data_IF_454080527871
#
_entry.id   IF_454080527871
#
_cell.length_a   1.000
_cell.length_b   1.000
_cell.length_c   1.000
_cell.angle_alpha   90.00
_cell.angle_beta   90.00
_cell.angle_gamma   90.00
#
_symmetry.space_group_name_H-M   'P 1'
#
loop_
_entity.id
_entity.type
_entity.pdbx_description
1 polymer ?
#
# COMPACT_ATOMS: atom_id res chain seq x y z
N UNK A 1 0.84 -49.94 43.15
CA UNK A 1 1.70 -49.70 41.91
C UNK A 1 0.96 -48.82 40.79
N UNK A 2 0.87 -48.24 40.60
CA UNK A 2 0.12 -47.53 39.33
C UNK A 2 1.23 -46.42 38.57
N UNK A 3 1.70 -47.26 38.28
CA UNK A 3 2.59 -46.58 36.89
C UNK A 3 2.01 -45.28 36.18
N UNK A 4 1.61 -44.18 36.59
CA UNK A 4 1.52 -42.98 35.91
C UNK A 4 2.72 -42.48 34.51
N UNK A 5 2.31 -43.05 33.10
CA UNK A 5 3.19 -42.47 32.28
C UNK A 5 2.38 -40.99 32.24
N UNK A 6 3.18 -40.29 32.59
CA UNK A 6 3.61 -38.27 31.75
C UNK A 6 4.12 -38.90 30.72
N UNK A 7 2.81 -38.97 29.91
CA UNK A 7 3.54 -38.11 28.35
C UNK A 7 4.24 -36.62 28.24
N UNK A 8 5.54 -36.81 28.45
CA UNK A 8 6.21 -35.38 28.10
C UNK A 8 5.79 -35.58 26.86
N UNK A 9 4.86 -34.83 26.58
CA UNK A 9 4.93 -33.83 25.04
C UNK A 9 6.16 -33.08 25.35
N UNK A 10 7.00 -33.59 24.38
CA UNK A 10 8.32 -32.34 23.96
C UNK A 10 7.64 -31.57 22.69
N UNK A 11 6.58 -30.98 23.11
CA UNK A 11 6.55 -30.24 22.15
C UNK A 11 7.53 -29.08 21.86
N UNK A 12 8.44 -28.68 21.43
CA UNK A 12 9.87 -28.21 20.92
C UNK A 12 9.41 -26.55 20.62
N UNK A 13 9.92 -25.65 21.82
CA UNK A 13 9.37 -24.68 21.75
C UNK A 13 9.71 -23.90 20.12
N UNK A 14 8.65 -23.20 19.72
CA UNK A 14 8.58 -22.18 18.52
C UNK A 14 10.08 -21.20 18.65
N UNK A 15 11.03 -21.12 17.91
CA UNK A 15 12.04 -20.27 18.09
C UNK A 15 11.87 -18.95 17.21
N UNK A 16 11.79 -17.55 17.63
CA UNK A 16 11.63 -16.60 16.45
C UNK A 16 13.02 -16.45 15.89
N UNK A 17 13.11 -16.28 14.36
CA UNK A 17 14.10 -16.97 13.53
C UNK A 17 14.93 -15.52 12.34
N UNK A 18 13.69 -14.25 12.79
CA UNK A 18 13.82 -13.15 11.83
C UNK A 18 12.06 -12.09 12.62
N UNK A 19 12.55 -11.06 12.66
CA UNK A 19 11.61 -10.22 13.10
C UNK A 19 11.54 -8.82 12.24
N UNK A 20 9.98 -8.56 11.76
CA UNK A 20 10.31 -6.90 10.92
C UNK A 20 8.81 -6.49 11.76
N UNK A 21 9.13 -5.25 11.69
CA UNK A 21 7.95 -4.38 12.18
C UNK A 21 7.87 -3.12 11.78
N UNK A 22 6.93 -3.04 11.43
CA UNK A 22 6.02 -1.56 10.67
C UNK A 22 5.43 -0.77 11.73
N UNK A 23 5.76 0.47 11.92
CA UNK A 23 4.84 1.56 12.94
C UNK A 23 5.07 2.96 12.76
N UNK A 24 3.74 3.73 13.14
CA UNK A 24 3.72 4.77 12.74
C UNK A 24 4.29 5.62 14.04
N UNK A 25 4.80 6.30 13.15
CA UNK A 25 5.50 7.91 14.53
C UNK A 25 4.65 7.82 15.71
N UNK A 26 5.03 8.58 16.33
CA UNK A 26 5.02 8.86 17.84
C UNK A 26 3.90 10.37 17.73
N UNK A 27 3.58 10.84 18.76
CA UNK A 27 2.46 11.85 18.65
C UNK A 27 3.28 13.32 18.35
N UNK A 28 2.28 14.07 17.18
CA UNK A 28 3.21 15.32 16.73
C UNK A 28 1.98 16.31 16.86
N UNK A 29 2.55 17.96 16.83
CA UNK A 29 1.67 18.96 15.83
C UNK A 29 0.92 18.58 14.78
N UNK A 30 0.27 19.22 14.69
CA UNK A 30 -1.09 19.36 13.29
C UNK A 30 0.03 19.63 12.21
N UNK A 31 0.05 18.80 11.23
CA UNK A 31 0.62 18.97 9.84
C UNK A 31 0.03 19.74 9.08
N UNK A 32 -1.00 20.65 9.53
CA UNK A 32 -1.82 21.87 8.87
C UNK A 32 -2.98 22.44 9.87
N UNK A 33 -2.77 23.64 9.02
CA UNK A 33 -4.32 24.76 9.90
C UNK A 33 -4.96 24.95 8.97
N UNK A 34 -6.36 25.50 9.75
CA UNK A 34 -7.07 26.01 8.81
C UNK A 34 -7.46 27.62 8.71
N UNK A 35 -7.66 28.29 7.87
CA UNK A 35 -8.24 29.65 7.54
C UNK A 35 -8.38 30.28 9.41
N UNK A 36 -9.62 30.33 10.00
CA UNK A 36 -9.99 30.34 11.18
C UNK A 36 -9.12 29.72 12.55
N UNK A 37 -8.34 29.23 12.22
CA UNK A 37 -7.70 28.84 13.66
C UNK A 37 -7.37 29.07 14.47
N UNK A 38 -7.58 29.48 15.86
CA UNK A 38 -6.85 30.24 17.00
C UNK A 38 -5.90 29.77 16.98
N UNK A 39 -5.06 28.81 17.05
CA UNK A 39 -3.47 27.94 17.24
C UNK A 39 -2.87 28.44 15.89
N UNK A 40 -1.83 29.33 15.96
CA UNK A 40 -1.01 29.69 14.96
C UNK A 40 0.25 28.71 14.54
N UNK A 41 0.48 28.37 13.79
CA UNK A 41 1.72 27.43 13.12
C UNK A 41 3.04 28.02 14.33
N UNK A 42 3.24 29.12 14.58
CA UNK A 42 4.46 29.57 15.51
C UNK A 42 3.88 29.27 17.05
N UNK A 43 2.70 28.74 17.48
CA UNK A 43 2.28 28.44 18.74
C UNK A 43 2.54 27.03 19.27
N UNK A 44 2.83 26.20 17.76
CA UNK A 44 3.38 25.27 17.86
C UNK A 44 5.00 24.59 18.13
N UNK A 45 5.57 23.74 19.40
CA UNK A 45 6.79 23.62 19.90
C UNK A 45 7.25 22.88 18.17
N UNK A 46 8.42 23.70 17.83
CA UNK A 46 9.47 23.25 16.68
C UNK A 46 8.41 23.65 15.64
N UNK A 47 7.31 24.06 15.41
CA UNK A 47 6.71 23.90 14.38
C UNK A 47 5.63 22.67 13.68
N UNK A 48 4.72 23.14 12.56
CA UNK A 48 3.93 21.85 12.04
C UNK A 48 4.03 20.64 11.93
N UNK A 49 3.61 19.68 11.64
CA UNK A 49 3.91 18.16 11.88
C UNK A 49 5.07 17.57 12.02
N UNK A 50 5.72 18.61 13.73
CA UNK A 50 6.53 18.22 14.28
C UNK A 50 6.31 17.02 15.79
N UNK A 51 7.11 16.26 15.59
CA UNK A 51 7.46 14.80 17.04
C UNK A 51 7.47 16.02 18.51
N UNK A 52 5.94 15.56 18.96
CA UNK A 52 6.00 16.13 20.43
C UNK A 52 6.93 15.61 21.41
N UNK A 53 7.56 16.25 22.53
CA UNK A 53 7.84 15.04 23.92
C UNK A 53 7.04 13.64 23.99
N UNK A 54 5.87 14.22 24.03
CA UNK A 54 4.80 13.09 24.01
C UNK A 54 5.43 11.58 23.04
N UNK A 55 5.34 12.31 21.95
CA UNK A 55 5.44 11.38 20.86
C UNK A 55 7.04 10.47 21.02
N UNK A 56 8.21 11.49 21.73
CA UNK A 56 9.00 10.90 22.11
C UNK A 56 9.44 10.09 22.70
N UNK A 57 8.51 9.83 23.59
CA UNK A 57 8.26 9.05 24.86
C UNK A 57 7.65 7.63 24.89
N UNK A 58 6.62 7.54 23.92
CA UNK A 58 5.70 7.07 23.46
C UNK A 58 6.75 5.98 22.40
N UNK A 59 7.50 6.67 21.97
CA UNK A 59 8.76 6.05 20.44
C UNK A 59 9.74 5.17 21.94
N UNK A 60 10.43 5.84 22.36
CA UNK A 60 11.13 5.18 23.59
C UNK A 60 10.53 4.35 24.47
N UNK A 61 9.19 3.70 24.84
CA UNK A 61 8.73 2.72 25.24
C UNK A 61 8.53 1.93 24.19
N UNK A 62 8.19 1.85 22.89
CA UNK A 62 7.85 0.95 21.84
C UNK A 62 9.05 0.57 21.94
N UNK A 63 10.52 0.86 21.82
CA UNK A 63 11.27 0.41 21.67
C UNK A 63 11.87 -0.55 22.70
N UNK A 64 11.50 -0.06 24.04
CA UNK A 64 11.67 -1.09 25.37
C UNK A 64 10.92 -2.44 25.24
N UNK A 65 9.73 -2.30 24.34
CA UNK A 65 9.00 -3.46 24.33
C UNK A 65 9.88 -4.54 22.94
N UNK A 66 10.13 -3.71 21.68
CA UNK A 66 11.32 -4.12 20.91
C UNK A 66 11.84 -4.95 21.21
N UNK A 67 12.85 -4.16 22.50
CA UNK A 67 13.93 -4.90 23.15
C UNK A 67 13.45 -6.08 24.05
N UNK A 68 12.46 -6.57 24.72
CA UNK A 68 11.95 -7.40 25.20
C UNK A 68 11.24 -8.86 24.60
N UNK A 69 11.00 -8.29 22.85
CA UNK A 69 9.87 -9.56 21.53
C UNK A 69 11.36 -9.64 21.25
N UNK A 70 12.45 -8.67 20.67
CA UNK A 70 13.35 -8.90 19.67
C UNK A 70 14.83 -9.32 20.69
N UNK A 71 14.94 -9.47 22.07
CA UNK A 71 16.36 -9.57 22.83
C UNK A 71 16.42 -11.65 22.74
N UNK A 72 16.23 -11.90 21.79
CA UNK A 72 16.94 -13.08 21.44
C UNK A 72 17.13 -13.42 20.36
N UNK A 73 17.17 -12.28 19.24
CA UNK A 73 17.83 -12.17 18.10
C UNK A 73 19.20 -10.84 18.15
N UNK A 74 18.80 -9.88 18.72
CA UNK A 74 19.42 -8.73 18.94
C UNK A 74 20.66 -8.80 20.02
N UNK A 75 21.84 -8.57 19.57
CA UNK A 75 23.01 -8.09 20.50
C UNK A 75 22.74 -7.24 21.89
N UNK A 76 22.80 -7.54 22.53
CA UNK A 76 23.05 -6.06 23.73
C UNK A 76 23.16 -4.55 23.48
N UNK A 77 24.82 -4.86 22.70
CA UNK A 77 25.54 -3.77 21.78
C UNK A 77 24.82 -3.60 20.27
N UNK A 78 24.86 -2.86 19.45
CA UNK A 78 24.77 -2.63 18.18
C UNK A 78 25.35 -3.28 17.21
N UNK A 79 25.06 -4.59 16.41
CA UNK A 79 25.69 -4.92 15.67
C UNK A 79 24.96 -5.54 14.24
N UNK A 80 25.93 -4.05 13.25
CA UNK A 80 25.64 -3.75 11.53
C UNK A 80 24.69 -5.12 11.34
N UNK A 81 24.84 -6.35 11.70
CA UNK A 81 24.49 -7.77 10.63
C UNK A 81 22.86 -8.12 11.06
N UNK A 82 22.80 -7.32 12.49
CA UNK A 82 21.50 -7.98 13.06
C UNK A 82 20.19 -7.16 12.56
N UNK A 83 20.61 -6.10 12.70
CA UNK A 83 19.13 -4.68 12.38
C UNK A 83 19.58 -3.95 11.45
N UNK A 84 18.44 -3.74 11.01
CA UNK A 84 18.51 -2.65 9.62
C UNK A 84 16.88 -1.63 10.34
N UNK A 85 17.52 -0.31 10.21
CA UNK A 85 15.95 0.66 10.50
C UNK A 85 16.08 1.56 9.21
N UNK A 86 14.43 1.66 8.78
CA UNK A 86 14.30 2.60 7.51
C UNK A 86 13.45 3.06 8.29
N UNK A 87 13.29 4.52 7.29
CA UNK A 87 12.64 5.52 7.59
C UNK A 87 11.87 5.95 6.38
N UNK A 88 10.91 6.89 6.42
CA UNK A 88 10.41 7.88 5.64
C UNK A 88 11.61 9.37 5.55
N UNK A 89 11.35 9.81 4.89
CA UNK A 89 12.15 11.34 5.04
C UNK A 89 11.65 12.72 5.61
N UNK A 90 10.59 12.15 6.55
CA UNK A 90 10.12 13.14 7.33
C UNK A 90 10.72 13.20 8.96
N UNK A 91 10.72 14.51 9.21
CA UNK A 91 11.33 14.38 10.72
C UNK A 91 10.43 13.68 11.95
N UNK A 92 9.66 13.79 12.49
CA UNK A 92 9.11 13.33 12.51
C UNK A 92 8.85 11.77 12.52
N UNK A 93 9.24 10.98 11.73
CA UNK A 93 9.40 9.65 11.25
C UNK A 93 10.87 9.48 11.75
N UNK A 94 12.07 10.00 11.16
CA UNK A 94 13.23 9.73 11.48
C UNK A 94 13.61 10.10 13.23
N UNK A 95 13.09 11.17 13.79
CA UNK A 95 12.70 11.29 15.23
C UNK A 95 12.32 10.29 15.96
N UNK A 96 11.37 9.44 15.55
CA UNK A 96 10.48 8.54 15.78
C UNK A 96 11.34 7.32 16.16
N UNK A 97 11.82 6.84 14.80
CA UNK A 97 13.00 5.65 15.08
C UNK A 97 14.35 6.42 15.97
N UNK A 98 14.95 7.55 15.59
CA UNK A 98 15.92 7.73 16.91
C UNK A 98 15.74 7.25 18.28
N UNK A 99 14.18 7.39 18.59
CA UNK A 99 13.82 7.50 20.18
C UNK A 99 13.13 6.47 20.81
N UNK A 100 13.14 5.72 19.33
CA UNK A 100 12.81 3.93 19.39
C UNK A 100 13.89 3.06 19.57
N UNK A 101 15.09 3.50 18.71
CA UNK A 101 16.42 2.99 18.84
C UNK A 101 17.48 3.22 20.40
N UNK A 102 16.53 4.89 21.08
CA UNK A 102 16.95 4.77 22.83
C UNK A 102 16.78 3.61 23.31
N UNK A 103 15.04 3.43 23.72
CA UNK A 103 14.23 2.26 24.25
C UNK A 103 15.21 0.75 23.75
N UNK A 104 15.15 0.58 22.82
CA UNK A 104 15.85 -0.71 21.74
C UNK A 104 17.29 -1.05 22.61
N UNK A 105 18.03 -0.12 22.16
CA UNK A 105 19.42 -0.29 22.62
C UNK A 105 19.82 0.54 24.22
N UNK A 106 19.44 0.48 25.31
CA UNK A 106 19.72 1.08 26.52
C UNK A 106 21.07 1.20 26.89
N UNK A 107 21.51 2.31 26.95
CA UNK A 107 23.33 2.22 27.49
C UNK A 107 23.01 1.85 28.63
N UNK A 108 23.92 0.45 29.41
CA UNK A 108 24.03 0.14 30.39
C UNK A 108 25.04 0.69 31.00
N UNK A 109 25.13 0.86 32.40
CA UNK A 109 26.37 1.54 33.17
C UNK A 109 27.08 2.73 33.00
N UNK A 110 26.26 3.76 32.39
CA UNK A 110 26.45 4.97 32.31
C UNK A 110 28.11 5.34 33.42
N UNK A 111 29.78 5.41 32.68
CA UNK A 111 30.41 6.12 32.93
C UNK A 111 30.05 7.43 32.81
N UNK A 112 30.63 8.28 33.81
CA UNK A 112 30.83 10.07 33.33
C UNK A 112 31.29 10.16 31.72
N UNK A 113 32.17 9.46 31.53
CA UNK A 113 33.12 9.63 29.78
C UNK A 113 32.18 9.20 28.62
N UNK A 114 31.02 8.39 29.28
CA UNK A 114 30.46 7.57 27.75
C UNK A 114 29.30 8.44 27.20
N UNK A 115 29.35 8.38 25.79
CA UNK A 115 27.95 9.09 25.00
C UNK A 115 27.31 8.10 25.67
N UNK A 116 25.73 8.88 26.12
CA UNK A 116 24.48 8.47 26.50
C UNK A 116 24.28 7.34 25.44
N UNK A 117 23.93 7.24 24.69
CA UNK A 117 23.34 6.55 23.27
C UNK A 117 24.59 5.91 22.11
N UNK A 118 23.73 4.36 21.49
CA UNK A 118 24.20 4.00 20.68
C UNK A 118 24.11 4.58 19.43
N UNK A 119 24.89 5.17 18.60
CA UNK A 119 24.68 5.38 17.20
C UNK A 119 24.43 4.26 16.43
N UNK A 120 23.29 4.26 15.71
CA UNK A 120 22.72 3.33 14.80
C UNK A 120 21.89 3.72 13.77
N UNK A 121 22.72 3.73 12.31
CA UNK A 121 22.08 4.31 11.32
C UNK A 121 20.73 3.91 11.13
N UNK A 122 20.15 4.75 10.61
CA UNK A 122 18.59 5.12 9.93
C UNK A 122 18.70 5.21 8.27
N UNK A 123 18.58 4.60 7.86
CA UNK A 123 18.54 4.78 6.50
C UNK A 123 17.01 5.30 6.15
N UNK A 124 17.34 6.35 4.84
CA UNK A 124 15.57 6.87 4.25
C UNK A 124 16.32 7.19 2.85
N UNK A 125 15.06 7.43 2.41
CA UNK A 125 15.23 7.61 0.75
C UNK A 125 14.60 8.86 0.15
N UNK A 126 14.52 9.75 0.00
CA UNK A 126 14.03 11.20 -0.27
C UNK A 126 12.61 10.90 -0.52
N UNK A 127 11.57 11.42 0.04
CA UNK A 127 10.25 11.31 -0.19
C UNK A 127 9.83 11.34 -1.06
N UNK A 128 9.91 11.69 -2.51
CA UNK A 128 9.25 11.70 -3.56
C UNK A 128 9.63 11.01 -4.72
N UNK A 129 11.24 9.96 -3.93
CA UNK A 129 11.46 8.37 -4.47
C UNK A 129 11.56 7.40 -3.73
N UNK A 130 10.74 7.40 -2.73
CA UNK A 130 10.34 6.49 -1.48
C UNK A 130 8.91 5.31 -2.06
N UNK A 131 9.41 4.51 -2.76
CA UNK A 131 8.43 3.61 -3.01
C UNK A 131 7.90 2.83 -1.91
N UNK A 132 8.72 2.34 -1.10
CA UNK A 132 8.53 1.29 -0.12
C UNK A 132 7.69 1.71 1.04
N UNK A 133 7.80 3.21 1.54
CA UNK A 133 7.16 3.37 2.69
C UNK A 133 5.94 4.74 2.21
N UNK A 134 6.16 5.83 1.48
CA UNK A 134 5.51 6.60 0.97
C UNK A 134 4.65 6.88 -0.31
N UNK A 135 4.92 6.16 -1.48
CA UNK A 135 4.48 6.09 -2.49
C UNK A 135 4.04 8.02 -3.39
N UNK A 136 4.90 9.05 -2.77
CA UNK A 136 4.33 10.26 -3.16
C UNK A 136 4.61 10.51 -5.07
N UNK A 137 4.70 9.59 -5.75
CA UNK A 137 5.70 9.93 -6.65
C UNK A 137 4.76 8.66 -7.82
N UNK A 138 3.60 8.38 -7.31
CA UNK A 138 2.65 7.45 -8.20
C UNK A 138 1.45 7.87 -8.87
N UNK A 139 1.83 8.37 -9.89
CA UNK A 139 0.18 8.80 -10.76
C UNK A 139 -0.50 7.73 -11.03
N UNK A 140 -0.46 6.62 -10.70
CA UNK A 140 -2.18 5.63 -10.64
C UNK A 140 -2.31 6.12 -9.18
N UNK A 141 -1.55 5.80 -8.23
CA UNK A 141 -1.61 6.20 -6.58
C UNK A 141 -3.21 7.36 -6.84
N UNK A 142 -2.33 8.59 -7.49
CA UNK A 142 -3.31 9.50 -7.29
C UNK A 142 -4.54 9.35 -8.33
N UNK A 143 -4.38 9.12 -9.16
CA UNK A 143 -5.88 8.38 -10.27
C UNK A 143 -6.75 7.70 -9.47
N UNK A 144 -6.36 6.67 -8.35
CA UNK A 144 -7.26 6.12 -7.44
C UNK A 144 -7.45 6.71 -6.57
N UNK A 145 -7.30 7.51 -6.01
CA UNK A 145 -7.33 8.70 -4.79
C UNK A 145 -8.55 9.57 -5.39
N UNK A 146 -8.33 10.00 -6.60
CA UNK A 146 -9.65 10.23 -7.56
C UNK A 146 -10.44 9.51 -8.11
N UNK A 147 -10.45 8.33 -8.30
CA UNK A 147 -11.52 7.62 -8.64
C UNK A 147 -12.45 7.14 -7.24
N UNK A 148 -11.51 6.81 -6.05
CA UNK A 148 -12.45 6.96 -4.76
C UNK A 148 -13.02 8.25 -4.82
N UNK A 149 -12.80 9.71 -4.58
CA UNK A 149 -13.58 10.67 -4.15
C UNK A 149 -14.56 10.35 -5.24
N UNK A 150 -14.92 10.24 -6.35
CA UNK A 150 -15.61 10.38 -7.27
C UNK A 150 -16.86 9.14 -7.51
N UNK A 151 -16.44 7.96 -6.29
CA UNK A 151 -17.43 6.69 -6.17
C UNK A 151 -18.54 7.28 -5.58
N UNK A 152 -19.53 6.34 -6.19
CA UNK A 152 -21.07 6.45 -5.72
C UNK A 152 -20.89 6.36 -3.88
N UNK A 153 -20.29 5.52 -3.51
CA UNK A 153 -20.22 5.28 -1.98
C UNK A 153 -19.44 6.34 -1.19
N UNK A 154 -18.51 7.50 -2.04
CA UNK A 154 -17.97 8.75 -1.17
C UNK A 154 -19.17 9.97 -1.39
N UNK A 155 -20.06 9.85 -2.13
CA UNK A 155 -20.85 10.74 -2.37
C UNK A 155 -22.05 10.99 -1.93
N UNK A 156 -22.16 9.54 -1.59
CA UNK A 156 -23.47 9.21 -0.34
C UNK A 156 -23.29 9.92 1.01
N UNK A 157 -21.99 9.34 0.93
CA UNK A 157 -21.31 9.98 2.59
C UNK A 157 -21.53 11.55 2.93
N UNK A 158 -20.81 12.01 1.97
CA UNK A 158 -20.46 13.86 1.77
C UNK A 158 -22.20 14.15 1.48
N UNK A 159 -23.23 13.40 0.65
CA UNK A 159 -24.94 13.98 1.28
C UNK A 159 -25.13 13.87 2.68
N UNK A 160 -24.56 12.86 3.27
CA UNK A 160 -25.30 12.23 4.61
C UNK A 160 -24.39 13.71 5.50
N UNK A 161 -23.12 13.60 5.54
CA UNK A 161 -22.97 14.98 5.83
C UNK A 161 -22.75 16.25 5.87
N UNK A 162 -23.69 16.14 4.54
CA UNK A 162 -23.46 17.59 3.98
C UNK A 162 -23.96 18.80 4.65
N UNK A 163 -24.97 18.68 5.21
CA UNK A 163 -25.31 19.68 6.81
C UNK A 163 -24.42 19.94 7.80
N UNK A 164 -23.32 18.79 8.43
CA UNK A 164 -22.46 19.24 9.05
C UNK A 164 -20.73 20.14 8.52
N UNK A 165 -20.74 19.37 6.89
CA UNK A 165 -19.78 20.15 6.34
C UNK A 165 -19.58 21.58 6.36
N UNK A 166 -21.24 22.04 5.56
CA UNK A 166 -21.25 23.35 6.05
C UNK A 166 -21.33 24.36 6.62
N UNK A 167 -21.38 23.65 8.54
CA UNK A 167 -20.81 24.20 9.51
C UNK A 167 -19.70 23.99 10.00
N UNK A 168 -18.28 23.19 9.11
CA UNK A 168 -17.12 22.91 9.23
C UNK A 168 -16.49 24.47 8.12
N UNK A 169 -17.48 24.47 6.85
CA UNK A 169 -16.92 25.70 6.32
C UNK A 169 -16.80 27.33 6.57
N UNK A 170 -17.85 27.25 7.44
CA UNK A 170 -18.37 28.44 8.38
C UNK A 170 -17.30 28.38 9.62
N UNK A 171 -17.26 27.59 10.20
CA UNK A 171 -16.24 27.44 11.20
C UNK A 171 -14.79 27.69 10.60
N UNK A 172 -14.67 27.13 9.77
CA UNK A 172 -12.64 27.00 9.40
C UNK A 172 -12.43 27.49 8.56
N UNK A 173 -13.57 28.98 7.76
CA UNK A 173 -13.79 29.47 6.17
C UNK A 173 -12.85 28.40 5.07
N UNK A 174 -13.04 27.70 5.35
CA UNK A 174 -12.49 26.50 4.09
C UNK A 174 -13.94 26.06 3.16
N UNK A 175 -13.63 25.83 2.04
CA UNK A 175 -15.01 25.73 0.82
C UNK A 175 -14.52 24.06 0.70
N UNK A 176 -15.48 24.05 -0.39
CA UNK A 176 -16.26 22.25 -0.68
C UNK A 176 -15.28 21.22 0.34
N UNK A 177 -15.58 21.59 1.53
CA UNK A 177 -15.30 20.18 2.33
C UNK A 177 -16.24 19.12 2.01
N UNK A 178 -15.32 17.68 1.68
CA UNK A 178 -15.52 16.33 1.57
C UNK A 178 -15.26 16.01 2.08
N UNK A 179 -15.65 14.03 2.56
CA UNK A 179 -15.10 13.27 3.41
C UNK A 179 -13.72 13.50 3.47
N UNK A 180 -12.89 13.32 2.26
CA UNK A 180 -11.35 13.73 2.17
C UNK A 180 -10.72 14.98 2.53
N UNK A 181 -10.88 16.03 2.18
CA UNK A 181 -10.37 16.95 3.16
C UNK A 181 -11.05 17.87 4.27
N UNK A 182 -12.02 17.30 4.98
CA UNK A 182 -12.20 16.89 6.04
C UNK A 182 -11.45 16.86 7.04
N UNK A 183 -10.84 15.59 6.90
CA UNK A 183 -9.75 14.87 7.28
C UNK A 183 -8.54 15.43 7.83
N UNK A 184 -8.74 16.67 7.24
CA UNK A 184 -7.13 17.43 7.69
C UNK A 184 -7.78 18.42 8.80
N UNK A 185 -8.80 18.76 8.69
CA UNK A 185 -9.58 19.49 10.16
C UNK A 185 -9.70 18.42 10.77
N UNK A 186 -10.33 17.26 10.71
CA UNK A 186 -10.29 16.39 11.92
C UNK A 186 -9.06 16.01 12.27
N UNK A 187 -7.71 15.82 11.68
CA UNK A 187 -6.23 15.68 12.53
C UNK A 187 -5.88 16.95 13.41
N UNK A 188 -6.16 18.15 12.49
CA UNK A 188 -5.74 19.69 13.50
C UNK A 188 -6.73 19.53 15.19
N UNK A 189 -7.94 19.06 14.58
CA UNK A 189 -8.79 19.39 16.01
C UNK A 189 -8.59 18.67 17.18
N UNK A 190 -8.40 16.76 16.75
CA UNK A 190 -7.65 16.13 17.24
C UNK A 190 -6.94 16.26 17.87
N UNK A 191 -5.75 17.17 17.57
CA UNK A 191 -4.31 17.14 17.97
C UNK A 191 -4.56 18.05 19.06
N UNK A 192 -5.24 19.06 19.06
CA UNK A 192 -4.99 19.93 19.37
C UNK A 192 -6.60 19.97 20.59
N UNK A 193 -7.11 19.14 20.60
CA UNK A 193 -7.75 18.93 21.81
C UNK A 193 -6.91 17.77 22.50
N UNK A 194 -6.20 17.12 22.43
CA UNK A 194 -5.34 16.69 23.25
C UNK A 194 -4.51 17.58 24.08
N UNK A 195 -4.04 18.73 23.63
CA UNK A 195 -2.98 19.61 23.92
C UNK A 195 -3.88 20.41 24.81
N UNK A 196 -5.64 20.44 24.80
CA UNK A 196 -6.68 21.57 25.49
C UNK A 196 -6.15 23.29 24.54
N UNK A 197 -6.25 22.95 23.50
CA UNK A 197 -5.99 24.42 22.63
C UNK A 197 -7.39 24.03 21.13
N UNK A 198 -8.08 22.98 21.43
CA UNK A 198 -9.34 22.69 20.11
C UNK A 198 -10.75 24.53 20.54
N UNK A 199 -10.79 24.78 19.63
CA UNK A 199 -11.78 25.72 19.55
C UNK A 199 -13.13 25.36 20.14
N UNK A 200 -13.81 26.43 20.78
CA UNK A 200 -15.08 26.12 21.69
C UNK A 200 -15.81 25.36 20.69
N UNK A 201 -15.91 25.46 19.43
CA UNK A 201 -17.24 24.84 18.46
C UNK A 201 -16.88 23.52 18.50
N UNK A 202 -15.30 22.92 18.73
CA UNK A 202 -15.27 21.68 18.49
C UNK A 202 -15.45 20.90 19.53
N UNK A 203 -16.49 20.54 19.73
CA UNK A 203 -17.46 20.08 21.33
C UNK A 203 -17.75 18.56 21.00
N UNK A 204 -17.46 17.89 21.96
CA UNK A 204 -17.59 16.27 21.68
C UNK A 204 -18.32 15.81 20.68
N UNK A 205 -19.60 16.22 20.71
CA UNK A 205 -20.41 15.52 19.44
C UNK A 205 -19.75 16.07 17.80
N UNK A 206 -19.18 17.42 17.64
CA UNK A 206 -18.25 17.55 16.68
C UNK A 206 -16.88 16.29 16.78
N UNK A 207 -16.28 16.51 17.47
CA UNK A 207 -15.11 15.60 17.70
C UNK A 207 -15.45 14.10 17.15
N UNK A 208 -16.97 13.46 17.51
CA UNK A 208 -17.12 12.36 17.01
C UNK A 208 -17.09 12.32 15.54
N UNK A 209 -18.29 13.20 15.30
CA UNK A 209 -18.32 13.07 13.47
C UNK A 209 -17.24 13.58 13.19
N UNK A 210 -15.97 13.97 13.57
CA UNK A 210 -14.80 14.39 12.90
C UNK A 210 -14.03 12.84 12.53
N UNK A 211 -14.06 12.77 13.85
CA UNK A 211 -13.65 10.67 13.89
C UNK A 211 -13.99 9.73 13.04
N UNK A 212 -15.06 9.61 13.21
CA UNK A 212 -16.40 8.83 11.67
C UNK A 212 -16.14 9.36 10.78
N UNK A 213 -15.62 10.20 10.59
CA UNK A 213 -14.95 10.53 9.00
C UNK A 213 -13.63 10.97 8.51
N UNK A 214 -12.80 10.48 9.92
CA UNK A 214 -11.60 10.04 9.31
C UNK A 214 -11.78 8.44 9.47
N UNK A 215 -12.00 7.95 9.51
CA UNK A 215 -12.22 6.56 9.63
C UNK A 215 -13.12 6.36 8.28
N UNK A 216 -14.15 6.59 8.11
CA UNK A 216 -14.36 6.81 6.90
C UNK A 216 -13.62 7.16 5.62
N UNK A 217 -12.80 7.77 5.93
CA UNK A 217 -11.76 8.33 4.44
C UNK A 217 -10.78 7.40 4.66
N UNK A 218 -10.11 6.58 5.84
CA UNK A 218 -8.98 5.63 5.64
C UNK A 218 -10.11 4.36 5.19
N UNK A 219 -10.98 3.73 5.52
CA UNK A 219 -11.80 2.92 4.88
C UNK A 219 -11.41 3.23 3.19
N UNK A 220 -12.05 4.30 2.50
CA UNK A 220 -12.87 4.19 1.16
C UNK A 220 -11.51 4.20 0.76
N UNK A 221 -9.79 4.59 0.97
CA UNK A 221 -8.76 4.54 0.14
C UNK A 221 -8.19 3.44 0.22
N UNK A 222 -8.44 2.89 1.53
CA UNK A 222 -7.39 1.60 2.19
C UNK A 222 -7.76 0.62 1.57
N UNK A 223 -9.52 -0.12 1.66
CA UNK A 223 -10.00 -0.71 1.12
C UNK A 223 -10.29 -1.25 0.35
N UNK A 224 -10.05 -0.22 -0.89
CA UNK A 224 -9.52 -0.04 -2.63
C UNK A 224 -8.48 -1.51 -2.65
N UNK A 225 -9.06 -2.26 -3.53
CA UNK A 225 -7.96 -3.42 -3.84
C UNK A 225 -6.61 -2.61 -4.58
N UNK A 226 -6.77 -1.85 -5.58
CA UNK A 226 -5.63 -1.17 -6.52
C UNK A 226 -4.72 -0.44 -5.53
N UNK A 227 -4.75 0.64 -4.50
CA UNK A 227 -4.26 0.96 -3.29
C UNK A 227 -3.64 -0.18 -2.23
N UNK A 228 -4.73 -1.19 -2.20
CA UNK A 228 -3.79 -2.30 -1.52
C UNK A 228 -2.67 -3.13 -1.84
N UNK A 229 -2.73 -3.06 -3.50
CA UNK A 229 -1.71 -4.19 -3.97
C UNK A 229 -0.67 -2.94 -4.54
N UNK A 230 -0.54 -1.94 -4.83
CA UNK A 230 0.26 -1.05 -4.88
C UNK A 230 1.19 -0.95 -3.78
N UNK A 231 0.20 -0.60 -2.58
CA UNK A 231 0.94 0.12 -1.27
C UNK A 231 1.17 -1.76 -0.67
N UNK A 232 0.31 -2.83 -0.76
CA UNK A 232 0.44 -4.13 0.11
C UNK A 232 1.54 -5.44 -1.15
N UNK A 233 1.15 -5.51 -1.97
CA UNK A 233 1.65 -6.20 -2.85
C UNK A 233 0.23 -6.79 -4.07
N UNK A 234 0.83 -6.98 -5.50
CA UNK A 234 0.18 -7.30 -6.91
C UNK A 234 -0.34 -8.70 -6.87
N UNK A 235 -1.50 -8.62 -8.11
CA UNK A 235 -2.11 -9.81 -8.48
C UNK A 235 -1.43 -11.08 -9.69
N UNK A 236 -0.13 -10.42 -10.21
CA UNK A 236 0.08 -10.86 -11.25
C UNK A 236 2.14 -11.08 -11.16
N UNK A 237 1.83 -12.16 -10.95
CA UNK A 237 3.24 -12.54 -10.76
C UNK A 237 3.77 -13.87 -12.09
N UNK A 238 3.85 -13.16 -13.42
CA UNK A 238 4.55 -13.77 -14.15
C UNK A 238 5.76 -13.14 -15.21
N UNK A 239 6.96 -13.74 -14.72
CA UNK A 239 8.03 -13.07 -15.32
C UNK A 239 8.57 -12.36 -14.18
N UNK A 240 9.71 -12.55 -13.50
CA UNK A 240 11.08 -11.77 -13.52
C UNK A 240 12.16 -12.83 -12.51
N UNK A 241 12.63 -13.79 -13.85
CA UNK A 241 13.85 -14.21 -13.57
C UNK A 241 15.01 -13.49 -14.18
N UNK A 242 15.75 -13.30 -13.90
CA UNK A 242 17.18 -12.75 -14.55
C UNK A 242 17.02 -10.76 -14.94
N UNK A 243 18.08 -10.26 -13.71
CA UNK A 243 18.77 -9.38 -14.26
C UNK A 243 19.89 -8.79 -13.21
N UNK A 244 20.64 -9.34 -12.91
CA UNK A 244 21.58 -9.13 -11.65
C UNK A 244 22.15 -7.85 -12.08
N UNK A 245 22.39 -7.07 -10.96
CA UNK A 245 22.80 -5.63 -10.63
C UNK A 245 22.15 -4.26 -10.77
N UNK A 246 20.82 -4.27 -10.82
CA UNK A 246 20.11 -3.02 -10.26
C UNK A 246 19.43 -3.43 -8.70
N UNK A 247 19.30 -2.32 -7.26
CA UNK A 247 18.68 -2.75 -6.87
C UNK A 247 17.32 -1.91 -7.43
N UNK A 248 16.93 -2.27 -7.70
CA UNK A 248 15.30 -1.60 -8.05
C UNK A 248 14.97 -1.76 -6.69
N UNK A 249 14.49 -0.83 -6.47
CA UNK A 249 13.60 -0.60 -4.82
C UNK A 249 12.27 -1.01 -5.39
N UNK A 250 11.59 -2.62 -5.01
CA UNK A 250 10.22 -3.26 -5.18
C UNK A 250 9.36 -2.60 -3.65
N UNK A 251 8.30 -1.73 -4.43
CA UNK A 251 7.40 -1.82 -3.62
C UNK A 251 6.99 -3.15 -3.69
N UNK A 252 6.35 -3.41 -2.53
CA UNK A 252 5.66 -2.86 -1.22
C UNK A 252 6.50 -3.62 -0.29
N UNK A 253 6.24 -2.73 1.02
CA UNK A 253 6.71 -3.68 2.25
C UNK A 253 6.18 -4.69 2.63
N UNK A 254 5.46 -5.51 2.34
CA UNK A 254 5.10 -6.87 2.68
C UNK A 254 6.20 -8.41 1.96
N UNK A 255 6.28 -7.60 0.43
CA UNK A 255 7.49 -8.14 -0.44
C UNK A 255 8.70 -8.38 0.07
N UNK A 256 9.36 -6.94 0.78
CA UNK A 256 10.36 -6.79 0.95
C UNK A 256 11.26 -7.62 2.71
N UNK A 257 10.12 -7.75 2.98
CA UNK A 257 9.60 -8.42 4.60
C UNK A 257 9.71 -9.83 3.98
N UNK A 258 9.06 -10.30 3.04
CA UNK A 258 8.92 -11.46 2.51
C UNK A 258 10.10 -12.37 2.17
N UNK A 259 10.61 -11.18 1.30
CA UNK A 259 12.50 -11.80 0.98
C UNK A 259 13.22 -11.72 1.81
N UNK A 260 13.43 -11.43 3.02
CA UNK A 260 14.01 -10.82 4.00
C UNK A 260 13.79 -12.98 4.57
N UNK A 261 12.55 -13.16 5.14
CA UNK A 261 12.25 -14.04 5.84
C UNK A 261 12.96 -15.58 4.79
N UNK A 262 12.75 -15.48 3.60
CA UNK A 262 12.86 -16.31 2.39
C UNK A 262 14.12 -16.70 2.47
N UNK A 263 15.15 -15.89 2.72
CA UNK A 263 16.56 -15.30 2.42
C UNK A 263 16.90 -16.13 4.03
N UNK A 264 16.32 -16.01 5.19
CA UNK A 264 16.47 -16.94 6.58
C UNK A 264 15.84 -18.07 6.42
N UNK A 265 14.92 -18.58 5.85
CA UNK A 265 14.67 -20.26 5.37
C UNK A 265 15.70 -20.82 4.68
N UNK A 266 16.59 -19.84 3.60
CA UNK A 266 18.04 -20.45 3.14
C UNK A 266 18.92 -20.24 4.02
N UNK A 267 19.02 -20.17 4.94
CA UNK A 267 20.30 -19.96 5.44
C UNK A 267 21.49 -18.57 5.17
N UNK A 268 20.56 -17.62 4.56
CA UNK A 268 20.50 -16.16 4.19
C UNK A 268 20.44 -15.41 4.72
N UNK A 269 19.41 -15.28 5.85
CA UNK A 269 19.07 -14.34 6.36
C UNK A 269 19.46 -13.09 6.81
N UNK A 270 19.56 -11.93 6.52
CA UNK A 270 20.77 -10.61 7.49
C UNK A 270 19.40 -9.70 6.69
N UNK A 271 19.21 -8.66 7.44
CA UNK A 271 19.55 -8.85 9.06
C UNK A 271 18.19 -9.94 9.65
N UNK A 272 18.46 -9.71 11.04
CA UNK A 272 17.75 -11.10 11.79
C UNK A 272 15.96 -9.94 12.17
N UNK A 273 16.41 -8.41 11.99
CA UNK A 273 15.39 -7.56 12.11
C UNK A 273 15.26 -6.39 11.35
N UNK A 274 14.45 -6.33 10.86
CA UNK A 274 14.14 -5.37 10.11
C UNK A 274 12.85 -4.36 10.74
N UNK A 275 13.05 -2.99 10.89
CA UNK A 275 11.97 -1.70 11.28
C UNK A 275 12.11 -0.93 9.97
N UNK A 276 10.77 -0.20 10.05
CA UNK A 276 9.93 0.56 9.42
C UNK A 276 9.23 1.75 10.19
N UNK A 277 10.17 3.14 10.50
CA UNK A 277 9.14 3.92 10.74
C UNK A 277 8.61 4.69 9.78
N UNK A 278 7.36 4.39 10.08
CA UNK A 278 6.28 5.27 9.04
C UNK A 278 5.34 6.00 9.76
N UNK A 279 4.24 5.99 8.53
CA UNK A 279 3.02 6.98 9.10
C UNK A 279 1.54 5.90 9.23
N UNK A 280 0.72 6.10 9.53
CA UNK A 280 -0.65 5.89 9.48
C UNK A 280 -1.20 5.40 8.01
N UNK A 281 -1.37 6.30 6.77
CA UNK A 281 -1.14 6.16 6.17
C UNK A 281 -0.41 4.75 5.04
N UNK A 282 0.56 4.02 6.01
CA UNK A 282 1.93 3.17 5.51
C UNK A 282 1.37 1.82 6.32
N UNK A 283 0.62 2.01 7.74
CA UNK A 283 -0.30 1.21 8.56
C UNK A 283 -1.01 0.54 8.01
N UNK A 284 -2.15 1.36 7.73
CA UNK A 284 -3.29 0.88 7.05
C UNK A 284 -3.67 -0.04 5.62
N UNK A 285 -3.11 0.50 4.87
CA UNK A 285 -2.91 -0.38 3.80
C UNK A 285 -2.23 -1.83 4.01
N UNK A 286 -0.97 -1.76 4.55
CA UNK A 286 -0.30 -3.38 5.38
C UNK A 286 -1.60 -3.69 5.76
N UNK A 287 -2.15 -3.21 6.91
CA UNK A 287 -3.56 -4.05 8.05
C UNK A 287 -4.29 -4.74 6.89
N UNK A 288 -5.02 -3.78 6.10
CA UNK A 288 -5.92 -4.38 4.86
C UNK A 288 -5.17 -5.45 3.70
N UNK A 289 -3.98 -5.09 3.38
CA UNK A 289 -3.05 -6.03 2.86
C UNK A 289 -3.30 -7.65 2.95
N UNK A 290 -2.85 -7.15 4.36
CA UNK A 290 -3.24 -8.56 5.21
C UNK A 290 -4.19 -9.45 5.59
N UNK A 291 -5.28 -9.07 5.10
CA UNK A 291 -6.45 -9.17 5.54
C UNK A 291 -7.64 -8.80 6.41
N UNK A 292 -6.75 -7.80 7.55
CA UNK A 292 -6.76 -7.42 8.96
C UNK A 292 -7.85 -6.36 8.27
N UNK A 293 -8.93 -6.48 8.59
CA UNK A 293 -10.42 -5.81 9.07
C UNK A 293 -10.06 -4.46 10.30
N UNK A 294 -9.06 -3.37 9.90
CA UNK A 294 -9.06 -2.52 11.15
C UNK A 294 -9.64 -0.77 10.93
N UNK A 295 -10.41 -0.83 11.17
CA UNK A 295 -11.50 0.68 10.27
C UNK A 295 -11.59 1.79 10.77
N UNK A 296 -10.25 1.82 11.73
CA UNK A 296 -9.98 3.08 12.20
C UNK A 296 -8.89 3.58 12.06
N UNK A 297 -8.25 4.77 12.13
CA UNK A 297 -7.09 5.39 11.58
C UNK A 297 -5.97 4.28 12.62
N UNK A 298 -4.92 4.08 12.01
CA UNK A 298 -3.92 3.81 13.65
C UNK A 298 -3.06 5.01 14.62
N UNK A 299 -3.30 4.31 16.23
CA UNK A 299 -3.27 5.07 16.66
C UNK A 299 -1.30 5.70 16.39
N UNK A 300 -0.98 6.83 16.89
CA UNK A 300 0.61 7.32 17.61
C UNK A 300 1.05 5.44 17.92
N UNK A 301 2.24 5.36 17.63
CA UNK A 301 3.19 4.40 17.98
C UNK A 301 2.57 3.11 17.66
N UNK A 302 2.08 2.80 17.49
CA UNK A 302 0.87 1.87 16.86
C UNK A 302 1.59 1.15 15.92
N UNK A 303 1.69 -0.32 16.08
CA UNK A 303 2.88 -1.35 14.99
C UNK A 303 2.29 -2.79 14.60
N UNK A 304 2.78 -2.96 13.22
CA UNK A 304 2.55 -4.07 12.86
C UNK A 304 3.66 -5.06 12.89
N UNK A 305 3.65 -6.49 13.50
CA UNK A 305 4.79 -7.15 13.67
C UNK A 305 4.44 -8.57 12.51
N UNK A 306 5.52 -9.02 11.70
CA UNK A 306 5.46 -9.91 10.81
C UNK A 306 6.69 -10.44 10.95
N UNK A 307 6.92 -11.68 12.07
CA UNK A 307 7.57 -12.57 12.72
C UNK A 307 8.04 -13.95 11.80
N UNK A 308 8.83 -14.68 11.45
CA UNK A 308 8.97 -15.86 11.11
C UNK A 308 9.83 -16.58 12.01
N UNK A 309 9.31 -17.96 12.85
CA UNK A 309 9.64 -18.64 13.90
C UNK A 309 9.51 -20.01 12.86
N UNK A 310 10.91 -20.65 13.30
CA UNK A 310 10.81 -22.24 13.19
C UNK A 310 10.71 -23.21 14.52
N UNK A 311 9.76 -24.34 13.98
CA UNK A 311 9.42 -25.54 14.85
C UNK A 311 10.24 -26.46 14.37
N UNK A 312 11.27 -27.44 14.69
CA UNK A 312 12.16 -28.48 14.02
C UNK A 312 12.81 -28.14 12.29
N UNK A 313 12.19 -28.50 11.76
CA UNK A 313 12.33 -28.16 10.19
C UNK A 313 11.27 -27.51 9.34
N UNK A 314 10.75 -26.75 10.11
CA UNK A 314 9.10 -26.15 9.63
C UNK A 314 9.41 -24.71 9.82
N UNK A 315 8.71 -23.56 9.43
CA UNK A 315 8.67 -22.50 8.90
C UNK A 315 7.28 -21.73 9.12
N UNK A 316 6.97 -20.65 10.48
CA UNK A 316 6.01 -20.15 10.32
C UNK A 316 6.08 -18.66 10.46
N UNK A 317 4.90 -17.78 10.02
CA UNK A 317 4.28 -16.79 9.96
C UNK A 317 3.60 -16.07 11.28
N UNK A 318 3.83 -15.44 11.90
CA UNK A 318 2.52 -15.09 12.82
C UNK A 318 2.59 -13.40 12.64
N UNK A 319 1.68 -13.25 12.70
CA UNK A 319 1.32 -11.63 13.05
C UNK A 319 0.62 -10.81 13.69
N UNK A 320 1.15 -10.22 14.26
CA UNK A 320 0.66 -9.35 15.22
C UNK A 320 0.19 -7.85 15.48
N UNK A 321 -0.29 -7.15 16.06
CA UNK A 321 -0.79 -5.39 15.72
C UNK A 321 -0.50 -5.15 17.58
N UNK A 322 -0.10 -4.07 17.47
CA UNK A 322 -0.07 -3.44 18.85
C UNK A 322 -0.93 -2.17 18.68
N UNK A 323 -1.89 -1.98 18.56
CA UNK A 323 -2.91 -1.11 18.36
C UNK A 323 -3.35 0.12 18.85
N UNK A 324 -3.06 -0.10 20.73
CA UNK A 324 -3.19 1.01 21.35
C UNK A 324 -1.98 1.60 22.01
N UNK A 325 -1.80 2.88 22.08
CA UNK A 325 -0.69 3.60 22.32
C UNK A 325 -0.55 3.69 23.65
N UNK A 326 0.48 3.36 24.30
CA UNK A 326 1.62 2.86 25.15
C UNK A 326 0.99 1.59 25.67
N UNK A 327 0.69 0.68 25.37
CA UNK A 327 0.49 -0.53 25.48
C UNK A 327 1.26 -1.14 25.45
N UNK A 328 1.92 -2.46 26.22
CA UNK A 328 2.61 -3.68 26.09
C UNK A 328 2.02 -4.92 25.78
N UNK A 329 1.07 -4.64 24.98
CA UNK A 329 0.39 -6.11 24.27
C UNK A 329 -0.18 -6.20 23.04
N UNK A 330 0.35 -6.61 22.11
CA UNK A 330 -0.11 -7.40 20.73
C UNK A 330 -1.18 -8.10 20.75
N UNK A 331 -1.97 -8.30 19.46
CA UNK A 331 -2.66 -9.12 19.21
C UNK A 331 -2.22 -9.55 18.21
N UNK A 332 -2.79 -10.94 18.11
CA UNK A 332 -2.41 -11.80 17.15
C UNK A 332 -3.73 -11.95 15.52
N UNK A 333 -3.09 -12.02 14.80
CA UNK A 333 -4.16 -12.45 13.77
C UNK A 333 -4.30 -13.87 13.11
N UNK A 334 -5.38 -14.19 12.91
CA UNK A 334 -5.60 -15.28 12.09
C UNK A 334 -5.51 -15.06 10.18
N UNK A 335 -4.69 -15.11 9.61
CA UNK A 335 -4.98 -14.46 8.51
C UNK A 335 -5.74 -15.26 7.50
N UNK A 336 -6.87 -14.88 6.20
CA UNK A 336 -7.56 -15.82 5.27
C UNK A 336 -7.04 -17.04 5.64
N UNK A 337 -7.63 -17.85 4.92
CA UNK A 337 -6.60 -19.24 4.01
C UNK A 337 -5.63 -19.68 5.09
N UNK A 338 -5.00 -19.22 6.33
CA UNK A 338 -3.89 -19.99 7.03
C UNK A 338 -4.94 -21.11 8.33
N UNK A 339 -4.07 -22.01 8.34
CA UNK A 339 -4.90 -23.25 9.41
C UNK A 339 -4.87 -22.56 10.76
N UNK A 340 -4.21 -21.45 11.26
CA UNK A 340 -3.80 -21.08 12.50
C UNK A 340 -2.98 -20.08 12.88
N UNK A 341 -2.95 -19.20 13.60
CA UNK A 341 -2.48 -17.95 13.99
C UNK A 341 -0.80 -17.80 13.35
N UNK A 342 -0.06 -19.11 13.69
CA UNK A 342 0.78 -19.20 13.06
C UNK A 342 0.66 -20.02 11.85
N UNK A 343 0.60 -19.32 10.64
CA UNK A 343 0.58 -19.64 9.45
C UNK A 343 2.05 -20.58 9.15
N UNK A 344 2.03 -21.78 8.06
CA UNK A 344 3.41 -22.26 7.56
C UNK A 344 3.61 -21.42 6.51
N UNK A 345 4.96 -21.05 6.54
CA UNK A 345 5.83 -20.29 5.47
C UNK A 345 5.04 -20.29 3.66
N UNK A 346 5.25 -21.95 3.96
CA UNK A 346 4.92 -22.03 2.45
C UNK A 346 3.38 -21.78 1.83
N UNK A 347 2.66 -21.59 3.39
CA UNK A 347 1.16 -21.36 2.95
C UNK A 347 1.10 -19.92 2.84
N UNK A 348 1.82 -19.37 3.84
CA UNK A 348 1.76 -17.83 3.70
C UNK A 348 2.66 -17.18 2.56
N UNK A 349 3.43 -17.71 1.96
CA UNK A 349 3.95 -17.41 0.63
C UNK A 349 2.88 -17.48 -0.82
N UNK A 350 2.38 -18.89 -0.58
CA UNK A 350 1.37 -19.40 -1.46
C UNK A 350 -0.05 -18.12 -1.59
N UNK A 351 -0.46 -17.53 -0.47
CA UNK A 351 -1.42 -16.90 -0.34
C UNK A 351 -0.72 -15.61 -1.22
N UNK A 352 0.48 -14.73 -0.17
CA UNK A 352 0.44 -13.43 -0.65
C UNK A 352 2.09 -13.25 -1.98
N UNK A 353 2.58 -14.27 -2.14
CA UNK A 353 3.90 -13.89 -3.73
C UNK A 353 2.85 -13.35 -4.86
N UNK A 354 1.87 -14.21 -5.16
CA UNK A 354 0.96 -13.81 -6.14
C UNK A 354 0.40 -12.59 -6.29
N UNK A 355 0.13 -11.53 -5.04
CA UNK A 355 0.19 -10.61 -4.66
C UNK A 355 0.86 -9.47 -5.14
N UNK A 356 2.35 -9.43 -4.92
CA UNK A 356 3.65 -8.81 -5.02
C UNK A 356 3.39 -8.04 -6.36
N UNK A 357 3.84 -6.98 -5.76
CA UNK A 357 4.21 -5.96 -7.51
C UNK A 357 4.72 -6.16 -8.80
N UNK A 358 4.85 -5.99 -9.71
CA UNK A 358 5.90 -6.30 -10.44
C UNK A 358 7.13 -5.51 -10.78
N UNK A 359 7.03 -3.83 -11.02
CA UNK A 359 8.04 -2.79 -10.56
C UNK A 359 7.15 -1.31 -10.73
N UNK A 360 7.65 -0.84 -9.95
CA UNK A 360 7.48 0.69 -9.75
C UNK A 360 7.11 1.65 -10.68
N UNK A 361 7.70 1.55 -12.10
CA UNK A 361 7.24 2.36 -12.74
C UNK A 361 5.98 1.32 -14.09
N UNK A 362 6.04 0.01 -13.28
CA UNK A 362 4.45 -0.48 -14.27
C UNK A 362 3.14 -0.64 -13.57
N UNK A 363 3.49 -0.26 -11.81
CA UNK A 363 2.27 -0.15 -10.98
C UNK A 363 1.90 0.93 -11.02
N UNK A 364 2.95 1.80 -11.16
CA UNK A 364 2.48 3.73 -10.93
C UNK A 364 2.37 4.30 -12.64
N UNK A 365 2.42 3.71 -13.36
CA UNK A 365 1.90 3.89 -14.75
C UNK A 365 0.08 3.99 -14.81
N UNK A 366 0.13 5.29 -15.40
CA UNK A 366 -1.87 5.93 -15.48
C UNK A 366 -2.22 4.85 -16.15
N UNK A 367 -3.17 3.76 -15.46
CA UNK A 367 -4.19 3.06 -16.43
C UNK A 367 -5.30 4.12 -17.20
N UNK A 368 -5.25 3.87 -19.04
CA UNK A 368 -5.82 4.79 -19.53
C UNK A 368 -7.56 3.99 -19.05
N UNK A 369 -8.28 5.73 -19.42
CA UNK A 369 -9.54 5.45 -18.65
C UNK A 369 -10.56 4.22 -19.53
N UNK A 370 -11.17 3.38 -19.30
CA UNK A 370 -11.98 2.04 -19.68
C UNK A 370 -12.92 2.99 -20.87
N UNK A 371 -12.44 2.70 -22.18
CA UNK A 371 -12.73 2.96 -23.43
C UNK A 371 -14.66 3.45 -22.91
N UNK A 372 -14.99 3.87 -23.22
CA UNK A 372 -16.74 4.04 -23.36
C UNK A 372 -16.97 3.73 -24.02
N UNK A 373 -18.04 2.69 -23.17
CA UNK A 373 -18.89 1.40 -24.08
C UNK A 373 -19.20 1.98 -25.60
N UNK A 374 -18.52 1.06 -26.38
CA UNK A 374 -18.73 1.59 -28.08
C UNK A 374 -20.44 1.73 -27.96
N UNK A 375 -20.86 3.17 -28.22
CA UNK A 375 -21.94 3.27 -28.46
C UNK A 375 -22.71 2.60 -29.75
N UNK A 376 -23.82 1.93 -29.37
CA UNK A 376 -24.62 1.21 -30.68
C UNK A 376 -24.39 2.05 -32.06
N UNK A 377 -24.44 3.01 -31.80
CA UNK A 377 -24.58 4.03 -33.37
C UNK A 377 -22.74 4.25 -33.73
N UNK A 378 -21.51 3.70 -33.13
CA UNK A 378 -20.55 3.22 -33.45
C UNK A 378 -20.17 2.14 -34.42
N UNK A 379 -21.04 0.98 -33.69
CA UNK A 379 -21.02 -0.39 -34.29
C UNK A 379 -22.01 -0.14 -35.49
N UNK A 380 -23.31 0.37 -35.72
CA UNK A 380 -24.19 0.49 -36.72
C UNK A 380 -23.56 1.26 -37.87
N UNK A 381 -22.59 2.39 -37.20
CA UNK A 381 -21.77 3.05 -38.34
C UNK A 381 -20.70 1.86 -39.29
N UNK A 382 -19.81 1.11 -38.19
CA UNK A 382 -19.29 0.21 -38.94
C UNK A 382 -19.72 -0.66 -39.93
N UNK A 383 -21.21 -1.14 -39.63
CA UNK A 383 -21.47 -2.13 -40.52
C UNK A 383 -21.90 -1.64 -41.08
N UNK A 384 -22.52 -0.33 -41.19
CA UNK A 384 -22.88 0.13 -42.57
C UNK A 384 -21.70 0.47 -43.89
N UNK A 385 -20.47 0.94 -42.98
CA UNK A 385 -19.57 0.38 -44.04
C UNK A 385 -18.67 -0.36 -44.51
N UNK A 386 -18.76 -1.45 -43.99
CA UNK A 386 -18.95 -2.82 -44.25
C UNK A 386 -19.35 -2.82 -44.97
N UNK A 387 -20.87 -2.76 -45.33
CA UNK A 387 -21.92 -3.07 -46.20
C UNK A 387 -21.69 -2.25 -47.25
N UNK A 388 -21.37 -0.92 -47.44
CA UNK A 388 -20.71 0.16 -48.62
C UNK A 388 -19.97 -0.58 -49.11
N UNK A 389 -18.73 -0.77 -48.34
CA UNK A 389 -17.63 -1.35 -49.42
C UNK A 389 -17.92 -2.66 -49.92
N UNK A 390 -18.28 -3.53 -49.20
CA UNK A 390 -18.83 -4.89 -49.91
C UNK A 390 -19.94 -4.65 -51.56
N UNK A 391 -20.18 -3.74 -51.14
CA UNK A 391 -21.31 -3.19 -52.18
C UNK A 391 -20.60 -2.55 -53.52
N UNK A 392 -19.62 -1.50 -53.01
CA UNK A 392 -18.57 -1.21 -54.42
C UNK A 392 -17.71 -2.15 -55.10
N UNK A 393 -16.98 -3.62 -53.84
CA UNK A 393 -16.21 -4.35 -54.57
C UNK A 393 -17.24 -5.48 -55.56
N UNK A 394 -18.19 -5.59 -55.23
CA UNK A 394 -19.24 -6.62 -55.88
C UNK A 394 -19.62 -5.64 -57.42
N UNK A 395 -19.90 -4.22 -57.06
CA UNK A 395 -20.04 -3.74 -58.48
C UNK A 395 -18.71 -3.70 -59.55
N UNK A 396 -17.67 -3.48 -58.76
CA UNK A 396 -16.15 -3.39 -59.43
C UNK A 396 -16.37 -4.89 -60.72
N UNK A 397 -16.32 -5.74 -59.46
CA UNK A 397 -16.51 -7.73 -60.29
C UNK A 397 -17.19 -7.54 -61.06
N UNK A 398 -18.80 -6.69 -61.13
CA UNK A 398 -19.51 -7.04 -62.23
C UNK A 398 -19.05 -6.18 -62.94
N UNK A 399 -18.69 -5.29 -63.03
CA UNK A 399 -18.14 -4.51 -64.28
C UNK A 399 -16.69 -4.96 -65.10
N UNK A 400 -16.23 -5.66 -64.24
CA UNK A 400 -15.02 -6.41 -64.72
C UNK A 400 -15.37 -8.00 -65.56
N UNK A 401 -16.75 -8.03 -65.13
CA UNK A 401 -16.84 -9.51 -66.04
C UNK A 401 -17.78 -8.87 -66.85
N UNK A 402 -18.44 -7.64 -67.49
CA UNK A 402 -19.28 -7.44 -67.95
C UNK A 402 -18.15 -6.99 -69.37
N UNK A 403 -16.69 -5.95 -68.80
CA UNK A 403 -15.89 -5.70 -70.13
C UNK A 403 -15.09 -7.17 -70.71
N UNK A 404 -15.15 -7.84 -69.99
CA UNK A 404 -14.52 -9.41 -70.19
C UNK A 404 -15.32 -10.38 -71.32
N UNK A 405 -16.69 -10.16 -70.74
CA UNK A 405 -17.66 -10.93 -71.80
C UNK A 405 -17.81 -10.10 -72.86
N UNK A 406 -17.53 -8.64 -72.88
CA UNK A 406 -17.79 -8.14 -74.06
C UNK A 406 -16.28 -7.70 -75.16
N UNK A 407 -15.30 -8.50 -74.62
CA UNK A 407 -14.05 -8.66 -74.87
C UNK A 407 -13.78 -10.29 -75.70
N UNK A 408 -14.85 -10.81 -75.40
CA UNK A 408 -15.09 -12.05 -75.85
C UNK A 408 -15.53 -12.74 -77.49
N UNK A 409 -17.54 -11.65 -76.81
CA UNK A 409 -18.13 -11.70 -78.14
C UNK A 409 -17.54 -10.89 -79.33
N UNK A 410 -16.31 -9.96 -79.48
CA UNK A 410 -15.96 -9.59 -80.68
C UNK A 410 -15.39 -9.84 -81.48
N UNK A 411 -15.47 -11.64 -81.68
CA UNK A 411 -14.66 -12.68 -83.00
C UNK A 411 -15.91 -13.11 -82.90
N UNK A 412 -16.55 -13.54 -83.73
CA UNK A 412 -17.15 -14.59 -84.18
C UNK A 412 -15.96 -15.14 -85.24
N UNK A 413 -15.91 -16.81 -85.70
CA UNK A 413 -15.13 -17.14 -86.88
C UNK A 413 -15.31 -17.07 -87.65
N UNK A 414 -15.07 -16.90 -89.06
CA UNK A 414 -14.89 -16.75 -90.31
C UNK A 414 -15.11 -18.14 -90.66
N UNK A 415 -16.27 -18.56 -91.00
CA UNK A 415 -16.52 -19.97 -92.16
C UNK A 415 -15.48 -19.99 -93.53
N UNK A 416 -14.81 -21.10 -93.44
CA UNK A 416 -14.07 -20.69 -94.41
C UNK A 416 -14.91 -21.31 -95.88
N UNK A 417 -14.92 -21.12 -96.71
CA UNK A 417 -15.94 -21.35 -98.13
C UNK A 417 -14.17 -22.10 -99.09
N UNK A 418 -14.77 -23.06 -99.20
CA UNK A 418 -13.92 -24.23 -100.40
C UNK A 418 -14.62 -24.15 -101.29
N UNK A 419 -13.74 -23.40 -102.39
CA UNK A 419 -13.98 -23.79 -103.89
C UNK A 419 -12.89 -24.86 -104.61
N UNK A 420 -13.15 -25.84 -104.89
CA UNK A 420 -12.54 -26.65 -105.39
C UNK A 420 -13.68 -26.28 -107.13
N UNK A 421 -13.19 -26.30 -108.38
CA UNK A 421 -13.24 -26.64 -109.63
C UNK A 421 -12.58 -25.98 -110.72
N UNK A 422 -11.92 -26.99 -111.27
CA UNK A 422 -11.92 -27.59 -112.36
C UNK A 422 -11.46 -27.09 -113.51
N UNK A 423 -10.70 -27.15 -114.15
CA UNK A 423 -11.03 -27.64 -115.88
C UNK A 423 -9.60 -26.93 -116.27
N UNK A 424 -8.69 -28.03 -116.74
CA UNK A 424 -8.89 -28.92 -118.03
C UNK A 424 -7.31 -29.25 -118.50
#
# INVERSE_FOLDING_TARGET
MLLTFLNEINGQQMQLIAGHVIYRHGDRTPVETFPTDPVKPNEWPNGLGQLTAAGIEQQHRLGGYLRTRYGSLLSPNYTANEIVVRSTDADRTLMSAQSNLVGLYPVLNMTNDKVPIQPIPIHTVSFNLDFLLSMNDCPRYDQIEEEVDQSDEVKKVDEYYGAFFKKLEEWTNTTNITVYNAWNIADTIFVEHIYNKAPEWADEAVRKNLSDISDLAFHFLYENKDIKRIRGGSDNFKSMLYERNRFIYLGPLVQDIWLNMNSSVHGKGFPKVKMYSAHDTTVSPVLSFLGINYPHQPQYASAIFIDLYRQDSAYFVKIEYLNVTDSNTSYAYLLDDCPAINCPFDKFTSIFQPRFPATADIECAKKDPPMPPSTDSNKKLITVLVIVIVAVVIIIFVMFLCLHLRKTNRYPPLLGIDRTLQTA
#
